data_IF_239980473390
#
_entry.id   IF_239980473390
#
_cell.length_a   1.000
_cell.length_b   1.000
_cell.length_c   1.000
_cell.angle_alpha   90.00
_cell.angle_beta   90.00
_cell.angle_gamma   90.00
#
_symmetry.space_group_name_H-M   'P 1'
#
loop_
_entity.id
_entity.type
_entity.pdbx_description
1 polymer ?
#
# COMPACT_ATOMS: atom_id res chain seq x y z
N UNK A 1 23.86 -27.00 43.09
CA UNK A 1 23.25 -25.39 43.44
C UNK A 1 23.17 -24.31 42.30
N UNK A 2 22.99 -24.19 41.48
CA UNK A 2 23.18 -22.62 40.06
C UNK A 2 23.05 -21.80 40.56
N UNK A 3 24.38 -20.88 40.90
CA UNK A 3 24.63 -19.15 41.27
C UNK A 3 23.32 -18.45 40.43
N UNK A 4 22.42 -17.95 40.98
CA UNK A 4 21.49 -17.14 40.54
C UNK A 4 22.80 -15.63 40.57
N UNK A 5 22.79 -14.99 39.43
CA UNK A 5 23.82 -14.16 39.03
C UNK A 5 22.44 -12.59 39.01
N UNK A 6 22.52 -12.27 41.00
CA UNK A 6 21.63 -10.45 41.12
C UNK A 6 22.38 -9.37 40.15
N UNK A 7 23.00 -9.66 39.02
CA UNK A 7 23.02 -8.05 38.60
C UNK A 7 22.16 -8.11 37.43
N UNK A 8 20.97 -7.84 37.34
CA UNK A 8 19.80 -7.54 36.52
C UNK A 8 19.92 -6.44 36.01
N UNK A 9 19.95 -5.83 34.69
CA UNK A 9 19.98 -4.75 34.44
C UNK A 9 18.35 -4.04 35.08
N UNK A 10 18.72 -2.67 35.14
CA UNK A 10 17.41 -1.64 36.03
C UNK A 10 16.06 -2.05 34.72
N UNK A 11 15.24 -1.99 35.95
CA UNK A 11 13.59 -2.62 35.38
C UNK A 11 13.53 -1.94 33.76
N UNK A 12 13.18 -2.56 32.74
CA UNK A 12 13.14 -1.86 31.96
C UNK A 12 11.64 -2.03 31.66
N UNK A 13 11.04 -1.46 30.47
CA UNK A 13 9.88 -0.75 30.52
C UNK A 13 9.32 -2.31 29.35
N UNK A 14 7.75 -2.24 29.49
CA UNK A 14 6.78 -3.87 29.52
C UNK A 14 7.38 -4.32 27.89
N UNK A 15 7.52 -3.09 26.69
CA UNK A 15 8.11 -3.15 25.33
C UNK A 15 9.16 -3.98 25.58
N UNK A 16 10.53 -3.59 25.86
CA UNK A 16 11.54 -3.80 26.08
C UNK A 16 12.02 -5.67 26.88
N UNK A 17 10.92 -5.52 27.04
CA UNK A 17 10.86 -7.59 27.86
C UNK A 17 10.80 -8.00 26.77
N UNK A 18 9.64 -7.63 26.15
CA UNK A 18 9.07 -7.96 24.47
C UNK A 18 10.02 -8.39 23.94
N UNK A 19 10.20 -7.04 23.32
CA UNK A 19 11.75 -6.97 22.60
C UNK A 19 12.96 -7.88 22.87
N UNK A 20 13.14 -7.91 23.66
CA UNK A 20 14.32 -8.80 24.40
C UNK A 20 14.07 -10.20 25.00
N UNK A 21 13.27 -10.86 25.59
CA UNK A 21 12.87 -12.42 26.26
C UNK A 21 12.99 -13.26 24.74
N UNK A 22 13.60 -12.77 23.81
CA UNK A 22 13.51 -13.68 22.50
C UNK A 22 15.04 -14.17 22.31
N UNK A 23 14.92 -15.63 22.51
CA UNK A 23 16.40 -16.59 22.41
C UNK A 23 16.11 -17.45 21.81
N UNK A 24 17.05 -17.75 20.57
CA UNK A 24 16.82 -17.74 18.77
C UNK A 24 17.21 -19.81 19.38
N UNK A 25 17.32 -19.85 20.24
CA UNK A 25 18.08 -21.83 20.86
C UNK A 25 16.26 -22.13 21.36
N UNK A 26 15.84 -21.56 22.30
CA UNK A 26 14.93 -21.98 23.56
C UNK A 26 13.00 -21.62 22.63
N UNK A 27 13.28 -21.02 21.56
CA UNK A 27 12.05 -20.52 20.90
C UNK A 27 11.58 -21.79 19.96
N UNK A 28 10.97 -22.41 20.21
CA UNK A 28 9.99 -23.75 19.03
C UNK A 28 9.69 -23.09 17.27
N UNK A 29 9.04 -22.17 17.68
CA UNK A 29 9.52 -21.29 16.19
C UNK A 29 10.42 -20.85 15.65
N UNK A 30 11.40 -20.72 16.24
CA UNK A 30 13.21 -20.90 15.25
C UNK A 30 13.53 -21.67 15.05
N UNK A 31 13.54 -22.93 16.21
CA UNK A 31 13.83 -24.42 15.97
C UNK A 31 13.43 -25.28 14.32
N UNK A 32 11.68 -24.33 14.45
CA UNK A 32 11.16 -25.00 13.02
C UNK A 32 11.71 -24.34 11.87
N UNK A 33 11.82 -23.06 12.10
CA UNK A 33 12.24 -22.48 10.81
C UNK A 33 13.27 -22.81 10.54
N UNK A 34 14.72 -23.06 11.58
CA UNK A 34 16.03 -23.76 11.06
C UNK A 34 15.54 -25.14 10.41
N UNK A 35 14.65 -25.90 11.21
CA UNK A 35 14.58 -27.31 10.22
C UNK A 35 13.73 -26.73 8.85
N UNK A 36 12.75 -26.32 8.43
CA UNK A 36 12.40 -25.82 7.11
C UNK A 36 13.17 -25.60 6.44
N UNK A 37 14.39 -24.36 6.59
CA UNK A 37 14.74 -23.47 5.79
C UNK A 37 16.37 -24.86 5.72
N UNK A 38 16.89 -25.73 6.48
CA UNK A 38 18.28 -26.12 6.94
C UNK A 38 19.45 -24.85 7.10
N UNK A 39 19.06 -23.80 7.49
CA UNK A 39 19.82 -22.96 8.04
C UNK A 39 19.91 -22.62 9.37
N UNK A 40 21.20 -22.70 10.17
CA UNK A 40 21.22 -22.69 11.82
C UNK A 40 21.18 -21.42 12.23
N UNK A 41 21.53 -20.58 11.55
CA UNK A 41 21.64 -19.28 11.86
C UNK A 41 20.16 -18.45 11.79
N UNK A 42 18.92 -19.35 11.12
CA UNK A 42 18.21 -18.76 10.83
C UNK A 42 17.28 -18.09 12.26
N UNK A 43 16.83 -17.18 12.72
CA UNK A 43 15.68 -16.40 13.76
C UNK A 43 14.66 -16.11 13.02
N UNK A 44 13.48 -16.10 14.16
CA UNK A 44 12.08 -15.60 13.50
C UNK A 44 12.13 -14.01 13.67
N UNK A 45 12.80 -13.26 14.46
CA UNK A 45 12.70 -12.22 15.06
C UNK A 45 13.64 -11.56 13.82
N UNK A 46 14.76 -12.03 13.74
CA UNK A 46 15.80 -11.65 12.23
C UNK A 46 14.97 -11.42 11.00
N UNK A 47 14.51 -12.12 10.59
CA UNK A 47 12.99 -12.62 9.74
C UNK A 47 12.22 -11.41 9.49
N UNK A 48 11.52 -11.07 10.50
CA UNK A 48 10.65 -10.34 11.30
C UNK A 48 10.57 -8.77 10.91
N UNK A 49 11.99 -8.42 11.19
CA UNK A 49 12.49 -6.92 10.68
C UNK A 49 12.90 -6.88 9.47
N UNK A 50 13.49 -7.99 8.81
CA UNK A 50 13.71 -7.76 7.34
C UNK A 50 12.45 -7.77 6.54
N UNK A 51 11.24 -8.42 6.71
CA UNK A 51 10.20 -8.47 6.54
C UNK A 51 9.02 -7.46 6.46
N UNK A 52 9.66 -6.37 8.18
CA UNK A 52 8.77 -5.03 8.28
C UNK A 52 9.30 -3.88 7.53
N UNK A 53 10.85 -4.11 7.22
CA UNK A 53 11.64 -3.67 6.51
C UNK A 53 11.44 -3.24 4.55
N UNK A 54 10.75 -4.44 4.67
CA UNK A 54 10.65 -4.29 2.66
C UNK A 54 9.08 -3.80 3.10
N UNK A 55 8.17 -4.36 4.06
CA UNK A 55 6.84 -3.16 4.02
C UNK A 55 6.81 -1.73 4.30
N UNK A 56 7.55 -1.71 4.80
CA UNK A 56 7.95 0.31 4.80
C UNK A 56 8.38 0.52 3.43
N UNK A 57 9.49 -0.08 2.64
CA UNK A 57 9.43 0.44 1.47
C UNK A 57 8.41 0.02 0.84
N UNK A 58 7.67 -0.65 0.07
CA UNK A 58 6.48 -0.54 -0.07
C UNK A 58 5.17 0.12 0.37
N UNK A 59 5.43 1.05 1.46
CA UNK A 59 4.52 1.68 1.79
C UNK A 59 4.63 2.69 1.13
N UNK A 60 6.45 3.26 1.09
CA UNK A 60 6.42 4.28 0.15
C UNK A 60 5.88 4.55 -1.23
N UNK A 61 6.42 3.46 -1.69
CA UNK A 61 5.89 3.06 -3.45
C UNK A 61 4.11 3.70 -3.31
N UNK A 62 3.37 3.37 -1.92
CA UNK A 62 2.26 3.49 -2.13
C UNK A 62 1.48 4.87 -1.27
N UNK A 63 2.89 5.89 -0.95
CA UNK A 63 2.21 7.06 -0.79
C UNK A 63 1.63 7.62 -2.22
N UNK A 64 1.34 7.84 -3.10
CA UNK A 64 1.20 8.35 -3.89
C UNK A 64 -0.67 7.89 -3.95
N UNK A 65 -0.94 6.51 -3.59
CA UNK A 65 -2.36 6.18 -3.45
C UNK A 65 -3.20 7.26 -2.82
N UNK A 66 -3.23 7.39 -1.42
CA UNK A 66 -4.01 8.44 -0.97
C UNK A 66 -4.04 9.82 -1.27
N UNK A 67 -3.34 10.50 -1.79
CA UNK A 67 -2.92 11.87 -3.04
C UNK A 67 -4.50 11.52 -4.23
N UNK A 68 -4.10 10.03 -4.57
CA UNK A 68 -5.17 10.18 -5.71
C UNK A 68 -6.42 10.24 -5.23
N UNK A 69 -6.63 9.30 -4.05
CA UNK A 69 -7.68 9.49 -3.48
C UNK A 69 -8.70 10.75 -2.51
N UNK A 70 -7.01 11.34 -2.41
CA UNK A 70 -7.77 12.59 -1.74
C UNK A 70 -8.32 13.72 -2.85
N UNK A 71 -7.79 13.29 -4.19
CA UNK A 71 -8.07 14.22 -5.42
C UNK A 71 -9.18 13.52 -5.84
N UNK A 72 -9.72 12.42 -6.23
CA UNK A 72 -10.83 11.92 -6.76
C UNK A 72 -11.74 12.27 -5.93
N UNK A 73 -11.99 12.38 -4.75
CA UNK A 73 -13.22 12.42 -3.70
C UNK A 73 -13.46 14.22 -3.93
N UNK A 74 -12.82 14.78 -4.71
CA UNK A 74 -12.90 16.31 -4.86
C UNK A 74 -13.67 16.53 -5.95
N UNK A 75 -13.57 15.40 -6.66
CA UNK A 75 -14.51 15.56 -8.19
C UNK A 75 -15.99 15.71 -7.77
N UNK A 76 -16.72 15.33 -7.22
CA UNK A 76 -17.91 14.90 -6.35
C UNK A 76 -18.28 16.23 -5.44
N UNK A 77 -17.38 17.20 -5.33
CA UNK A 77 -17.82 18.49 -4.15
C UNK A 77 -17.44 19.68 -4.99
N UNK A 78 -16.05 19.92 -5.07
CA UNK A 78 -15.71 21.09 -5.10
C UNK A 78 -15.72 21.21 -6.85
N UNK A 79 -15.46 20.45 -7.69
CA UNK A 79 -15.46 20.49 -8.92
C UNK A 79 -17.17 20.63 -9.56
N UNK A 80 -18.20 19.64 -8.59
CA UNK A 80 -19.32 20.21 -9.25
C UNK A 80 -19.37 21.32 -9.02
N UNK A 81 -19.37 22.31 -7.50
CA UNK A 81 -19.92 23.62 -7.47
C UNK A 81 -19.02 24.48 -8.21
N UNK A 82 -17.64 23.92 -9.00
CA UNK A 82 -17.56 25.01 -9.90
C UNK A 82 -18.10 24.83 -11.38
N UNK A 83 -18.71 23.58 -11.00
CA UNK A 83 -19.41 23.48 -12.86
C UNK A 83 -20.73 23.73 -12.74
N UNK A 84 -21.78 23.99 -11.28
CA UNK A 84 -22.38 25.59 -10.95
C UNK A 84 -22.35 26.85 -11.45
N UNK A 85 -21.30 27.16 -11.46
CA UNK A 85 -20.59 28.75 -11.66
C UNK A 85 -20.21 28.63 -12.93
N UNK A 86 -20.69 27.68 -13.82
CA UNK A 86 -20.00 27.48 -15.44
C UNK A 86 -21.53 27.43 -16.32
N UNK A 87 -21.11 27.89 -17.42
CA UNK A 87 -22.15 27.87 -18.12
C UNK A 87 -22.35 26.43 -18.63
N UNK A 88 -23.24 25.60 -18.26
CA UNK A 88 -23.97 24.56 -18.48
C UNK A 88 -24.25 24.06 -19.51
N UNK A 89 -24.40 25.03 -20.58
CA UNK A 89 -24.98 24.53 -22.04
C UNK A 89 -24.18 23.67 -23.10
N UNK A 90 -24.72 22.63 -23.54
CA UNK A 90 -23.42 21.71 -24.05
C UNK A 90 -24.06 22.45 -25.86
N UNK A 91 -25.12 22.02 -26.19
CA UNK A 91 -25.62 22.79 -27.53
C UNK A 91 -27.04 23.07 -27.40
N UNK A 92 -26.65 24.52 -27.66
CA UNK A 92 -28.33 25.49 -27.51
C UNK A 92 -29.01 25.71 -25.83
N UNK A 93 -29.85 24.56 -26.17
CA UNK A 93 -30.91 24.43 -25.14
C UNK A 93 -30.88 23.13 -24.02
N UNK A 94 -30.16 22.60 -24.82
CA UNK A 94 -29.54 21.13 -23.58
C UNK A 94 -29.39 21.53 -22.27
N UNK A 95 -29.50 22.22 -21.44
CA UNK A 95 -28.85 22.42 -19.94
C UNK A 95 -28.20 20.90 -19.38
N UNK A 96 -27.16 20.96 -19.48
CA UNK A 96 -26.89 19.65 -18.14
C UNK A 96 -26.53 19.82 -16.89
N UNK A 97 -27.70 19.03 -16.16
CA UNK A 97 -27.43 19.67 -14.97
C UNK A 97 -26.26 18.75 -14.24
N UNK A 98 -25.37 20.14 -13.43
CA UNK A 98 -24.58 20.09 -12.62
C UNK A 98 -24.40 18.12 -12.35
N UNK A 99 -25.28 17.76 -11.36
CA UNK A 99 -25.40 16.85 -11.05
C UNK A 99 -25.14 15.40 -11.82
N UNK A 100 -25.08 15.38 -12.88
CA UNK A 100 -25.09 14.51 -14.00
C UNK A 100 -23.34 14.35 -14.50
N UNK A 101 -22.19 15.54 -13.90
CA UNK A 101 -21.22 15.61 -13.88
C UNK A 101 -20.37 13.90 -13.38
N UNK A 102 -21.08 12.97 -12.15
CA UNK A 102 -20.84 12.25 -12.02
C UNK A 102 -20.96 10.98 -13.29
N UNK A 103 -22.08 11.00 -14.10
CA UNK A 103 -21.67 10.11 -15.13
C UNK A 103 -20.98 10.00 -16.23
N UNK A 104 -20.39 11.28 -16.26
CA UNK A 104 -18.42 11.48 -16.88
C UNK A 104 -18.09 10.58 -16.81
N UNK A 105 -17.83 10.17 -15.76
CA UNK A 105 -16.47 10.07 -14.98
C UNK A 105 -16.76 8.51 -14.98
N UNK A 106 -18.03 7.68 -14.92
CA UNK A 106 -18.17 6.37 -15.37
C UNK A 106 -18.45 6.04 -16.76
N UNK A 107 -18.32 6.81 -17.44
CA UNK A 107 -18.03 6.45 -18.89
C UNK A 107 -16.71 6.75 -19.40
N UNK A 108 -15.94 7.71 -18.96
CA UNK A 108 -14.91 7.64 -19.34
C UNK A 108 -13.71 6.75 -18.84
N UNK A 109 -14.13 5.97 -17.70
CA UNK A 109 -13.48 4.31 -17.32
C UNK A 109 -13.86 3.63 -18.40
N UNK A 110 -15.09 3.01 -18.35
CA UNK A 110 -15.47 2.63 -19.53
C UNK A 110 -15.28 2.68 -20.90
N UNK A 111 -14.61 4.39 -21.58
CA UNK A 111 -14.58 4.27 -22.42
C UNK A 111 -12.58 3.73 -22.34
N UNK A 112 -11.86 4.16 -21.19
CA UNK A 112 -10.32 4.19 -21.40
C UNK A 112 -10.03 3.01 -20.56
N UNK A 113 -10.93 1.89 -20.36
CA UNK A 113 -10.27 0.75 -19.84
C UNK A 113 -10.02 -0.50 -21.21
N UNK A 114 -10.89 -0.47 -22.70
CA UNK A 114 -10.74 -0.67 -23.64
C UNK A 114 -9.16 -0.65 -24.33
N UNK A 115 -9.65 0.98 -24.17
CA UNK A 115 -8.58 1.70 -25.17
C UNK A 115 -6.88 1.98 -24.77
N UNK A 116 -7.10 1.37 -23.13
CA UNK A 116 -5.40 1.10 -22.80
C UNK A 116 -5.36 -0.31 -22.96
N UNK A 117 -6.18 -1.46 -22.72
CA UNK A 117 -6.18 -2.57 -23.40
C UNK A 117 -5.75 -2.95 -24.49
N UNK A 118 -6.57 -2.17 -25.33
CA UNK A 118 -6.80 -2.70 -26.98
C UNK A 118 -5.85 -2.13 -27.83
N UNK A 119 -5.25 -0.53 -27.55
CA UNK A 119 -4.51 0.15 -27.90
C UNK A 119 -3.35 0.41 -27.30
N UNK A 120 -3.42 0.85 -25.91
CA UNK A 120 -1.97 1.36 -25.68
C UNK A 120 -1.06 0.07 -24.76
N UNK A 121 -1.18 -0.89 -24.26
CA UNK A 121 -0.58 -2.05 -24.11
C UNK A 121 0.01 -2.45 -25.33
N UNK A 122 -0.84 -2.70 -26.48
CA UNK A 122 0.20 -3.87 -27.37
C UNK A 122 0.69 -2.56 -28.55
N UNK A 123 0.55 -1.17 -28.22
CA UNK A 123 1.52 -0.20 -29.60
C UNK A 123 2.64 0.10 -28.41
N UNK A 124 2.68 -0.10 -26.84
CA UNK A 124 3.85 0.06 -26.16
C UNK A 124 4.53 -1.47 -26.00
N UNK A 125 4.61 -2.50 -25.80
CA UNK A 125 4.83 -3.42 -26.39
C UNK A 125 5.31 -3.70 -27.53
N UNK A 126 4.70 -2.85 -28.42
CA UNK A 126 5.74 -2.87 -30.14
C UNK A 126 6.75 -1.97 -29.75
N UNK A 127 6.87 -1.07 -29.04
CA UNK A 127 7.62 0.28 -29.26
C UNK A 127 8.73 -0.37 -28.34
N UNK A 128 8.80 -0.85 -26.58
CA UNK A 128 9.19 -1.14 -25.84
C UNK A 128 9.37 -2.79 -25.72
N UNK A 129 10.75 -3.46 -26.01
CA UNK A 129 10.54 -4.87 -25.85
C UNK A 129 10.38 -5.32 -24.26
N UNK A 130 9.94 -5.36 -23.90
CA UNK A 130 9.69 -6.07 -22.68
C UNK A 130 10.75 -7.32 -22.47
N UNK A 131 11.66 -7.16 -21.68
CA UNK A 131 12.77 -8.32 -21.74
C UNK A 131 12.36 -8.70 -20.23
#
# INVERSE_FOLDING_TARGET
>A
GAIVNRNGPKRKHFLERYLNTHDCETEPKCMELKQKRNDNNACQKAQLIKDVRSLISVLIMYLPVPMYWALYDQQGSVWLIQGIQMDCRIWGSTLLLPDQMQSINSLMILLFIPIFQIIIYPTVSKFVTIT
#
